data_IF_681422145951
#
_entry.id   IF_681422145951
#
_cell.length_a   1.000
_cell.length_b   1.000
_cell.length_c   1.000
_cell.angle_alpha   90.00
_cell.angle_beta   90.00
_cell.angle_gamma   90.00
#
_symmetry.space_group_name_H-M   'P 1'
#
loop_
_entity.id
_entity.type
_entity.pdbx_description
1 polymer ?
#
# COMPACT_ATOMS: atom_id res chain seq x y z
N UNK A 1 -26.54 -22.44 6.06
CA UNK A 1 -26.37 -22.02 7.49
C UNK A 1 -24.96 -22.22 7.79
N UNK A 2 -24.87 -20.56 8.71
CA UNK A 2 -23.43 -20.89 9.27
C UNK A 2 -23.02 -21.14 10.56
N UNK A 3 -22.31 -22.25 10.96
CA UNK A 3 -22.21 -22.52 12.52
C UNK A 3 -21.25 -21.96 13.20
N UNK A 4 -21.03 -21.43 14.37
CA UNK A 4 -19.69 -20.99 15.06
C UNK A 4 -20.27 -21.09 16.23
N UNK A 5 -18.95 -22.30 17.14
CA UNK A 5 -19.31 -21.90 18.85
C UNK A 5 -20.97 -22.26 19.39
N UNK A 6 -21.43 -23.39 18.01
CA UNK A 6 -22.49 -24.17 18.60
C UNK A 6 -23.80 -23.30 18.50
N UNK A 7 -23.68 -21.69 17.69
CA UNK A 7 -24.72 -20.70 17.08
C UNK A 7 -24.83 -20.83 15.88
N UNK A 8 -26.05 -21.31 15.07
CA UNK A 8 -26.63 -20.77 13.87
C UNK A 8 -26.54 -19.39 12.75
N UNK A 9 -25.93 -18.49 12.26
CA UNK A 9 -25.75 -17.66 11.70
C UNK A 9 -26.86 -17.63 10.31
N UNK A 10 -27.01 -16.67 10.42
CA UNK A 10 -27.70 -16.09 9.00
C UNK A 10 -27.06 -15.73 7.85
N UNK A 11 -25.64 -15.38 7.81
CA UNK A 11 -24.85 -14.42 7.53
C UNK A 11 -23.74 -14.42 7.47
N UNK A 12 -22.47 -15.08 6.37
CA UNK A 12 -21.52 -15.00 6.90
C UNK A 12 -20.67 -13.68 7.41
N UNK A 13 -21.25 -12.21 7.68
CA UNK A 13 -21.15 -11.02 8.31
C UNK A 13 -21.30 -11.89 9.55
N UNK A 14 -22.35 -11.53 9.89
CA UNK A 14 -22.19 -12.32 11.15
C UNK A 14 -21.64 -13.26 12.44
N UNK A 15 -21.51 -14.46 11.47
CA UNK A 15 -20.17 -15.70 11.83
C UNK A 15 -19.01 -15.03 11.85
N UNK A 16 -18.34 -13.99 10.90
CA UNK A 16 -16.76 -13.25 11.41
C UNK A 16 -17.00 -12.21 12.48
N UNK A 17 -17.96 -11.60 12.59
CA UNK A 17 -18.62 -10.79 14.13
C UNK A 17 -18.28 -11.81 15.19
N UNK A 18 -19.24 -12.81 15.16
CA UNK A 18 -18.67 -13.54 16.13
C UNK A 18 -17.02 -14.00 16.11
N UNK A 19 -16.95 -14.79 15.45
CA UNK A 19 -15.43 -15.19 15.49
C UNK A 19 -13.95 -13.68 15.82
N UNK A 20 -14.75 -12.51 15.42
CA UNK A 20 -14.11 -11.30 16.50
C UNK A 20 -14.42 -11.28 17.78
N UNK A 21 -15.58 -11.43 18.08
CA UNK A 21 -16.42 -11.07 19.53
C UNK A 21 -15.80 -12.47 20.32
N UNK A 22 -15.78 -13.47 19.81
CA UNK A 22 -14.68 -14.50 20.09
C UNK A 22 -13.21 -14.49 21.06
N UNK A 23 -12.49 -14.02 19.85
CA UNK A 23 -11.42 -13.43 19.88
C UNK A 23 -11.09 -12.24 21.02
N UNK A 24 -11.86 -11.49 21.32
CA UNK A 24 -11.97 -10.64 21.97
C UNK A 24 -12.05 -10.86 23.62
N UNK A 25 -12.77 -11.68 23.91
CA UNK A 25 -13.46 -12.24 24.50
C UNK A 25 -12.33 -12.88 25.28
N UNK A 26 -11.29 -13.84 24.37
CA UNK A 26 -10.52 -14.21 24.50
C UNK A 26 -9.13 -13.92 25.24
N UNK A 27 -9.15 -12.53 24.61
CA UNK A 27 -8.27 -11.29 25.05
C UNK A 27 -8.44 -10.77 26.11
N UNK A 28 -9.77 -10.43 26.47
CA UNK A 28 -10.15 -9.81 27.87
C UNK A 28 -10.45 -11.19 28.84
N UNK A 29 -10.47 -12.43 28.62
CA UNK A 29 -10.15 -13.48 30.07
C UNK A 29 -8.95 -13.64 30.05
N UNK A 30 -8.10 -13.33 29.06
CA UNK A 30 -6.23 -13.30 29.37
C UNK A 30 -6.16 -11.88 30.41
N UNK A 31 -6.89 -10.92 30.45
CA UNK A 31 -6.09 -9.58 30.87
C UNK A 31 -6.69 -9.37 31.78
N UNK A 32 -8.05 -9.85 31.87
CA UNK A 32 -8.70 -9.58 33.41
C UNK A 32 -8.67 -10.39 34.50
N UNK A 33 -8.49 -9.86 35.73
CA UNK A 33 -8.30 -11.04 37.02
C UNK A 33 -9.48 -10.85 37.46
N UNK A 34 -10.21 -11.95 36.97
CA UNK A 34 -11.74 -12.15 37.52
C UNK A 34 -11.84 -12.48 39.21
N UNK A 35 -10.78 -12.36 40.20
CA UNK A 35 -10.55 -12.11 41.72
C UNK A 35 -10.85 -11.30 42.26
N UNK A 36 -10.54 -10.15 40.79
CA UNK A 36 -10.60 -8.93 41.68
C UNK A 36 -11.77 -8.20 41.28
N UNK A 37 -13.11 -8.23 42.52
CA UNK A 37 -14.42 -7.88 41.82
C UNK A 37 -14.44 -6.38 41.67
N UNK A 38 -13.62 -5.26 41.97
CA UNK A 38 -14.01 -3.96 41.51
C UNK A 38 -13.85 -3.68 39.56
N UNK A 39 -12.36 -4.85 39.78
CA UNK A 39 -11.94 -4.66 38.58
C UNK A 39 -12.77 -5.25 37.45
N UNK A 40 -13.40 -6.68 38.03
CA UNK A 40 -14.34 -7.37 37.14
C UNK A 40 -16.27 -6.52 36.57
N UNK A 41 -16.39 -5.76 37.80
CA UNK A 41 -17.54 -4.80 37.84
C UNK A 41 -17.22 -3.46 36.91
N UNK A 42 -16.03 -2.71 36.77
CA UNK A 42 -15.75 -1.77 35.99
C UNK A 42 -15.65 -2.10 34.45
N UNK A 43 -15.20 -3.46 34.40
CA UNK A 43 -15.22 -4.31 33.01
C UNK A 43 -16.36 -4.66 32.39
N UNK A 44 -17.39 -4.96 33.41
CA UNK A 44 -18.72 -5.27 32.92
C UNK A 44 -19.61 -4.02 32.42
N UNK A 45 -19.18 -2.78 33.44
CA UNK A 45 -20.24 -1.41 33.37
C UNK A 45 -19.42 -1.19 32.14
N UNK A 46 -18.43 -1.12 31.91
CA UNK A 46 -17.38 -1.04 30.50
C UNK A 46 -17.90 -1.43 29.30
N UNK A 47 -18.14 -2.76 29.06
CA UNK A 47 -18.39 -3.50 28.25
C UNK A 47 -20.12 -3.32 27.89
N UNK A 48 -21.15 -3.24 28.81
CA UNK A 48 -22.51 -2.99 28.10
C UNK A 48 -22.76 -1.62 28.19
N UNK A 49 -22.00 -0.15 28.88
CA UNK A 49 -22.26 1.18 28.05
C UNK A 49 -21.66 0.87 26.65
N UNK A 50 -20.66 0.35 26.23
CA UNK A 50 -20.35 0.27 24.99
C UNK A 50 -21.03 -0.64 23.62
N UNK A 51 -21.64 -1.35 24.37
CA UNK A 51 -22.70 -2.31 23.86
C UNK A 51 -21.45 -3.15 22.85
N UNK A 52 -20.09 -3.57 23.14
CA UNK A 52 -19.84 -4.20 22.71
C UNK A 52 -19.36 -5.59 22.00
N UNK A 53 -20.85 -6.25 22.70
CA UNK A 53 -21.00 -7.42 21.95
C UNK A 53 -22.45 -7.86 21.99
N UNK A 54 -22.63 -8.19 20.40
CA UNK A 54 -24.24 -7.99 20.34
C UNK A 54 -24.57 -9.74 19.29
N UNK A 55 -23.49 -10.46 19.27
CA UNK A 55 -23.75 -12.07 18.83
C UNK A 55 -24.06 -13.02 20.07
N UNK A 56 -24.84 -13.67 19.60
CA UNK A 56 -24.78 -15.01 21.10
C UNK A 56 -23.81 -15.31 21.68
N UNK A 57 -22.56 -15.48 20.89
CA UNK A 57 -21.18 -15.71 21.81
C UNK A 57 -20.64 -14.40 23.37
N UNK A 58 -20.79 -13.37 22.57
CA UNK A 58 -20.58 -12.03 23.76
C UNK A 58 -21.91 -12.27 24.30
N UNK A 59 -23.15 -12.81 24.37
CA UNK A 59 -24.00 -12.03 25.04
C UNK A 59 -23.72 -13.45 26.01
N UNK A 60 -23.18 -14.65 25.81
CA UNK A 60 -22.92 -15.63 26.97
C UNK A 60 -21.93 -15.10 28.11
N UNK A 61 -20.95 -14.58 27.45
CA UNK A 61 -19.57 -14.16 28.07
C UNK A 61 -20.20 -13.33 29.16
N UNK A 62 -21.09 -12.36 28.53
CA UNK A 62 -21.51 -10.77 29.49
C UNK A 62 -22.20 -11.46 30.68
N UNK A 63 -23.20 -12.85 30.68
CA UNK A 63 -23.58 -13.55 31.67
C UNK A 63 -22.61 -14.31 32.17
N UNK A 64 -21.70 -14.72 31.96
CA UNK A 64 -20.95 -15.35 32.76
C UNK A 64 -20.18 -14.20 33.90
N UNK A 65 -19.83 -13.10 32.98
CA UNK A 65 -19.12 -12.17 34.04
C UNK A 65 -20.52 -11.97 35.00
N UNK A 66 -21.80 -11.48 34.50
CA UNK A 66 -22.50 -11.08 35.64
C UNK A 66 -23.10 -12.22 36.76
N UNK A 67 -22.90 -13.33 36.16
CA UNK A 67 -22.92 -14.59 37.35
C UNK A 67 -21.91 -14.63 38.35
N UNK A 68 -20.55 -14.40 38.00
CA UNK A 68 -19.32 -14.37 38.40
C UNK A 68 -18.80 -12.92 39.46
N UNK A 69 -19.75 -11.91 38.99
CA UNK A 69 -20.42 -10.57 39.86
C UNK A 69 -21.29 -10.76 40.75
N UNK A 70 -22.12 -11.48 40.76
CA UNK A 70 -23.52 -11.89 41.50
C UNK A 70 -22.72 -13.07 42.69
N UNK A 71 -22.53 -13.84 42.09
CA UNK A 71 -21.14 -15.20 43.62
C UNK A 71 -20.51 -13.89 44.55
N UNK A 72 -20.18 -13.01 43.95
CA UNK A 72 -19.18 -12.17 45.53
C UNK A 72 -20.22 -10.84 46.16
N UNK A 73 -21.55 -11.33 45.71
CA UNK A 73 -22.67 -10.47 45.98
C UNK A 73 -23.86 -10.88 46.53
N UNK A 74 -24.67 -10.19 47.67
CA UNK A 74 -25.56 -10.36 48.39
C UNK A 74 -26.90 -9.93 47.43
N UNK A 75 -26.37 -8.41 47.16
CA UNK A 75 -27.21 -7.66 46.21
C UNK A 75 -27.01 -8.36 44.39
N UNK A 76 -28.36 -8.84 43.93
CA UNK A 76 -28.37 -8.94 42.58
C UNK A 76 -28.03 -7.92 41.70
N UNK A 77 -26.78 -7.87 40.68
CA UNK A 77 -26.80 -7.32 39.88
C UNK A 77 -27.81 -7.04 38.88
N UNK A 78 -28.63 -5.83 38.45
CA UNK A 78 -29.99 -5.69 37.77
C UNK A 78 -29.76 -6.29 36.64
N UNK A 79 -30.14 -7.25 35.88
CA UNK A 79 -30.51 -7.90 34.73
C UNK A 79 -30.52 -7.31 33.80
N UNK A 80 -29.55 -7.24 32.96
CA UNK A 80 -29.31 -6.80 31.61
C UNK A 80 -29.91 -7.50 30.78
N UNK A 81 -30.96 -6.89 30.30
CA UNK A 81 -32.00 -7.40 28.81
C UNK A 81 -31.47 -6.78 27.75
N UNK A 82 -30.40 -8.03 27.44
CA UNK A 82 -29.79 -7.40 25.74
C UNK A 82 -30.87 -7.88 25.05
N UNK A 83 -31.67 -7.44 24.31
CA UNK A 83 -32.53 -8.07 23.02
C UNK A 83 -31.83 -8.49 22.05
N UNK A 84 -31.42 -10.64 22.03
CA UNK A 84 -31.28 -10.66 20.79
C UNK A 84 -31.91 -10.41 20.43
N UNK A 85 -31.84 -9.53 18.91
CA UNK A 85 -32.49 -9.61 17.41
C UNK A 85 -33.18 -10.92 17.19
N UNK A 86 -34.21 -11.85 17.43
CA UNK A 86 -34.57 -12.84 17.07
C UNK A 86 -34.88 -13.13 15.25
N UNK A 87 -34.94 -12.07 14.59
CA UNK A 87 -34.09 -11.55 13.64
C UNK A 87 -34.27 -10.28 12.76
N UNK A 88 -32.64 -10.33 12.38
CA UNK A 88 -32.48 -9.41 11.99
C UNK A 88 -33.15 -8.85 10.49
N UNK A 89 -34.29 -8.62 10.73
CA UNK A 89 -35.06 -7.89 9.52
C UNK A 89 -33.92 -7.16 8.74
N UNK A 90 -33.22 -7.48 7.61
CA UNK A 90 -32.51 -6.48 6.25
C UNK A 90 -32.58 -5.35 6.76
N UNK A 91 -31.92 -4.40 7.84
CA UNK A 91 -31.65 -2.94 7.37
C UNK A 91 -31.75 -2.06 8.43
N UNK A 92 -31.59 -2.81 10.10
CA UNK A 92 -31.93 -1.66 10.76
C UNK A 92 -31.32 -1.67 11.79
N UNK A 93 -29.68 -1.19 11.82
CA UNK A 93 -28.45 -1.28 13.05
C UNK A 93 -28.98 0.01 14.04
N UNK A 94 -30.17 -0.26 14.55
CA UNK A 94 -30.53 1.39 15.41
C UNK A 94 -30.00 0.81 16.66
N UNK A 95 -28.68 1.31 16.08
CA UNK A 95 -27.81 1.61 17.65
C UNK A 95 -28.47 2.93 17.79
N UNK A 96 -28.48 3.05 19.43
CA UNK A 96 -29.42 4.68 20.08
C UNK A 96 -28.54 6.00 19.00
N UNK A 97 -29.21 7.11 18.48
CA UNK A 97 -28.92 7.59 17.84
C UNK A 97 -27.60 8.61 19.16
N UNK A 98 -27.40 8.77 20.08
CA UNK A 98 -26.98 9.75 20.73
C UNK A 98 -25.03 8.80 20.50
N UNK A 99 -25.20 7.55 20.43
CA UNK A 99 -23.71 7.31 20.05
C UNK A 99 -23.77 7.12 18.17
N UNK A 100 -24.57 7.05 17.53
CA UNK A 100 -24.19 7.95 16.17
C UNK A 100 -23.45 8.92 15.87
N UNK A 101 -24.18 10.20 17.08
CA UNK A 101 -23.42 11.49 16.51
C UNK A 101 -22.07 11.90 17.04
N UNK A 102 -21.32 11.00 18.48
CA UNK A 102 -20.07 10.85 18.59
C UNK A 102 -19.13 9.82 18.13
N UNK A 103 -20.22 8.62 17.53
CA UNK A 103 -18.85 7.52 16.68
C UNK A 103 -19.24 8.15 15.27
N UNK A 104 -19.73 8.58 14.96
CA UNK A 104 -19.68 9.67 13.29
C UNK A 104 -18.96 10.88 13.56
N UNK A 105 -18.67 11.56 13.95
CA UNK A 105 -17.56 12.61 14.54
C UNK A 105 -16.42 12.27 14.63
N UNK A 106 -16.12 10.97 15.37
CA UNK A 106 -15.13 10.13 15.41
C UNK A 106 -14.19 9.46 13.85
N UNK A 107 -15.26 8.91 13.42
CA UNK A 107 -15.44 8.40 12.57
C UNK A 107 -15.36 8.88 10.66
N UNK A 108 -15.68 10.69 11.14
CA UNK A 108 -15.82 11.30 9.94
C UNK A 108 -14.17 11.75 9.94
N UNK A 109 -14.09 12.71 11.27
CA UNK A 109 -12.84 12.75 11.90
C UNK A 109 -11.75 11.65 11.13
N UNK A 110 -11.59 11.20 11.49
CA UNK A 110 -10.77 9.37 10.88
C UNK A 110 -10.78 9.05 9.52
N UNK A 111 -11.97 9.50 8.94
CA UNK A 111 -12.22 9.50 7.42
C UNK A 111 -11.78 10.57 7.14
N UNK A 112 -11.78 11.61 7.28
CA UNK A 112 -11.14 13.24 6.68
C UNK A 112 -9.97 13.14 6.68
N UNK A 113 -9.20 12.26 7.73
CA UNK A 113 -7.85 12.37 8.29
C UNK A 113 -7.44 11.29 7.36
N UNK A 114 -7.73 10.32 7.08
CA UNK A 114 -7.38 9.43 6.15
C UNK A 114 -7.53 9.30 4.77
N UNK A 115 -8.77 10.34 4.63
CA UNK A 115 -9.21 10.62 2.66
C UNK A 115 -7.70 11.55 2.40
N UNK A 116 -7.56 12.72 3.48
CA UNK A 116 -6.60 13.60 3.24
C UNK A 116 -5.57 12.85 3.02
N UNK A 117 -4.53 12.14 4.36
CA UNK A 117 -3.40 11.14 3.84
C UNK A 117 -3.56 10.51 2.33
N UNK A 118 -4.60 9.70 2.18
CA UNK A 118 -4.89 8.99 0.62
C UNK A 118 -4.45 9.94 -0.37
N UNK A 119 -4.95 11.20 0.02
CA UNK A 119 -5.14 12.54 -1.25
C UNK A 119 -3.37 12.48 -1.19
N UNK A 120 -2.80 12.81 -0.21
CA UNK A 120 -1.55 12.91 -0.40
C UNK A 120 -0.44 12.03 -0.75
N UNK A 121 -0.99 10.53 -0.31
CA UNK A 121 0.00 9.50 -1.19
C UNK A 121 -0.61 9.46 -2.55
N UNK A 122 -1.81 10.09 -3.11
CA UNK A 122 -1.93 10.20 -4.38
C UNK A 122 -1.25 11.14 -5.26
N UNK A 123 -0.94 12.48 -4.55
CA UNK A 123 -0.64 13.17 -5.03
C UNK A 123 1.40 12.56 -4.95
N UNK A 124 1.91 12.02 -3.93
CA UNK A 124 3.15 12.07 -3.74
C UNK A 124 3.24 11.09 -4.64
N UNK A 125 2.19 9.63 -4.94
CA UNK A 125 2.30 9.00 -6.42
C UNK A 125 2.51 9.33 -7.69
N UNK A 126 1.96 10.19 -7.81
CA UNK A 126 1.66 10.93 -8.85
C UNK A 126 3.56 12.06 -9.42
N UNK A 127 3.62 12.55 -8.35
CA UNK A 127 4.89 13.24 -8.25
C UNK A 127 5.82 12.11 -8.99
N UNK A 128 5.74 10.63 -8.26
CA UNK A 128 7.26 9.84 -8.40
C UNK A 128 7.29 9.55 -9.45
N UNK A 129 5.39 9.13 -10.18
CA UNK A 129 5.42 8.94 -11.09
C UNK A 129 6.27 9.93 -12.64
N UNK A 130 6.21 11.00 -12.56
CA UNK A 130 6.55 12.37 -13.21
C UNK A 130 8.20 12.02 -13.36
N UNK A 131 8.65 11.95 -12.04
CA UNK A 131 9.85 11.59 -11.96
C UNK A 131 10.44 10.46 -12.99
N UNK A 132 9.98 9.56 -12.35
CA UNK A 132 10.48 8.40 -13.63
C UNK A 132 9.95 8.59 -14.76
N UNK A 133 9.01 9.30 -15.06
CA UNK A 133 9.01 9.38 -16.99
C UNK A 133 9.68 10.56 -17.45
N UNK A 134 10.47 11.71 -16.27
CA UNK A 134 11.33 12.94 -16.15
C UNK A 134 12.64 12.16 -16.87
N UNK A 135 12.95 11.15 -15.76
CA UNK A 135 14.51 9.78 -15.95
C UNK A 135 14.29 9.19 -17.31
N UNK A 136 13.05 8.94 -17.70
CA UNK A 136 13.27 8.26 -19.02
C UNK A 136 13.38 9.14 -20.31
N UNK A 137 13.03 10.32 -20.19
CA UNK A 137 12.74 11.38 -21.26
C UNK A 137 14.08 11.73 -21.09
N UNK A 138 14.92 12.08 -19.84
CA UNK A 138 16.17 12.28 -19.38
C UNK A 138 17.14 11.38 -20.27
N UNK A 139 16.90 10.07 -20.52
CA UNK A 139 17.93 9.29 -21.10
C UNK A 139 17.82 9.02 -22.55
N UNK A 140 16.46 9.08 -23.05
CA UNK A 140 15.96 9.33 -24.17
C UNK A 140 16.49 10.80 -25.04
N UNK A 141 16.22 11.83 -24.73
CA UNK A 141 16.75 13.05 -24.94
C UNK A 141 17.93 13.57 -24.34
N UNK A 142 18.45 12.81 -23.47
CA UNK A 142 19.76 13.27 -23.25
C UNK A 142 21.03 12.38 -24.04
N UNK A 143 21.97 13.31 -24.95
CA UNK A 143 22.68 13.22 -25.59
C UNK A 143 23.70 11.92 -25.23
N UNK A 144 23.57 11.25 -24.05
CA UNK A 144 24.00 9.97 -24.22
C UNK A 144 23.49 8.36 -24.38
N UNK A 145 22.58 8.57 -25.77
CA UNK A 145 22.30 7.39 -26.32
C UNK A 145 23.60 7.23 -26.77
N UNK A 146 24.64 5.29 -25.88
CA UNK A 146 26.03 4.87 -27.03
C UNK A 146 25.94 4.92 -28.33
N UNK A 147 24.81 4.70 -29.10
CA UNK A 147 24.62 4.60 -30.34
C UNK A 147 25.54 5.80 -31.12
N UNK A 148 25.17 7.26 -30.17
CA UNK A 148 25.21 8.12 -30.99
C UNK A 148 26.70 8.71 -31.17
N UNK A 149 27.19 8.21 -29.87
CA UNK A 149 28.42 8.34 -29.53
C UNK A 149 29.57 7.29 -30.37
N UNK A 150 29.52 6.18 -30.93
CA UNK A 150 29.70 5.10 -31.63
C UNK A 150 29.71 5.69 -33.07
N UNK A 151 28.65 6.45 -33.51
CA UNK A 151 28.15 7.06 -35.34
C UNK A 151 28.74 8.16 -35.27
N UNK A 152 29.23 8.34 -34.20
CA UNK A 152 30.02 9.92 -33.81
C UNK A 152 31.25 9.49 -34.22
N UNK A 153 32.07 8.67 -34.16
CA UNK A 153 33.23 8.20 -33.96
C UNK A 153 33.48 7.42 -34.97
N UNK A 154 32.82 6.53 -35.29
CA UNK A 154 32.81 5.50 -36.71
C UNK A 154 32.62 7.28 -37.83
N UNK A 155 32.08 8.03 -38.06
CA UNK A 155 32.07 8.97 -38.64
C UNK A 155 33.41 9.76 -39.16
N UNK A 156 34.10 9.92 -37.86
CA UNK A 156 35.23 10.58 -37.65
C UNK A 156 36.44 9.83 -38.43
N UNK A 157 36.30 8.52 -38.06
CA UNK A 157 37.11 7.36 -38.70
C UNK A 157 37.16 6.91 -40.49
N UNK A 158 36.00 7.56 -40.59
CA UNK A 158 35.66 7.39 -41.91
C UNK A 158 35.90 8.79 -42.80
N UNK A 159 35.60 10.06 -42.08
CA UNK A 159 36.42 11.15 -42.85
C UNK A 159 38.27 11.13 -42.74
N UNK A 160 38.25 10.75 -41.63
CA UNK A 160 40.28 10.60 -42.05
C UNK A 160 40.90 9.60 -43.04
N UNK A 161 40.17 8.51 -43.11
CA UNK A 161 40.13 7.58 -44.10
C UNK A 161 40.47 8.04 -45.14
N UNK A 162 39.20 8.91 -45.80
CA UNK A 162 39.32 9.36 -46.98
C UNK A 162 39.87 10.44 -47.29
N UNK A 163 40.69 11.41 -45.85
CA UNK A 163 41.19 12.00 -46.00
C UNK A 163 43.15 12.04 -45.76
N UNK A 164 43.42 10.27 -45.77
CA UNK A 164 44.48 9.75 -45.99
C UNK A 164 44.82 9.08 -46.99
N UNK A 165 43.74 8.86 -48.37
CA UNK A 165 43.34 8.16 -49.29
C UNK A 165 43.45 9.29 -50.42
N UNK A 166 42.98 10.39 -49.54
CA UNK A 166 43.52 11.78 -50.96
C UNK A 166 44.61 12.10 -50.67
N UNK A 167 45.47 12.12 -49.74
CA UNK A 167 47.00 12.71 -49.72
C UNK A 167 47.62 11.73 -50.01
N UNK A 168 47.89 10.59 -49.91
CA UNK A 168 48.36 9.38 -50.36
C UNK A 168 48.30 9.45 -52.44
N UNK A 169 46.86 9.38 -52.71
CA UNK A 169 46.91 9.79 -53.88
C UNK A 169 47.64 11.21 -54.68
N UNK A 170 47.51 11.65 -53.88
CA UNK A 170 48.08 13.63 -54.03
C UNK A 170 49.61 13.47 -54.42
N UNK A 171 50.53 12.43 -53.40
CA UNK A 171 51.65 12.58 -53.62
C UNK A 171 51.85 11.42 -54.74
N UNK A 172 51.23 10.28 -54.71
CA UNK A 172 51.72 9.51 -55.80
C UNK A 172 51.83 10.37 -57.29
N UNK A 173 50.62 11.06 -57.58
CA UNK A 173 50.65 11.95 -58.25
C UNK A 173 51.60 12.99 -58.85
N UNK A 174 52.18 13.26 -57.54
CA UNK A 174 53.38 14.33 -57.62
C UNK A 174 54.88 13.18 -57.88
N UNK A 175 54.72 11.82 -57.40
CA UNK A 175 55.67 11.23 -57.25
C UNK A 175 55.79 10.69 -59.05
N UNK A 176 55.12 10.51 -59.38
CA UNK A 176 54.70 9.98 -60.94
C UNK A 176 55.11 11.09 -61.71
N UNK A 177 54.70 12.18 -61.55
CA UNK A 177 55.40 14.23 -62.49
C UNK A 177 56.62 13.50 -62.37
N UNK A 178 57.35 13.77 -61.27
CA UNK A 178 58.46 13.84 -60.88
C UNK A 178 59.37 12.65 -61.55
N UNK A 179 58.73 11.74 -61.96
CA UNK A 179 59.71 10.17 -62.56
C UNK A 179 59.43 10.31 -64.10
N UNK A 180 58.78 11.20 -64.31
CA UNK A 180 58.18 11.64 -66.04
C UNK A 180 59.18 12.77 -66.46
N UNK A 181 59.29 13.70 -65.40
CA UNK A 181 60.14 14.57 -65.84
C UNK A 181 61.72 14.36 -65.67
N UNK A 182 62.52 13.37 -64.25
CA UNK A 182 63.42 12.98 -64.94
C UNK A 182 64.14 12.00 -65.73
N UNK A 183 62.66 10.74 -66.12
CA UNK A 183 62.87 10.44 -67.86
C UNK A 183 63.10 11.40 -68.52
N UNK A 184 62.61 12.77 -69.14
CA UNK A 184 62.46 13.32 -69.90
C UNK A 184 63.43 14.32 -70.21
N UNK A 185 64.41 14.58 -68.41
CA UNK A 185 65.56 15.06 -69.02
C UNK A 185 66.68 13.78 -69.22
N UNK A 186 66.71 12.63 -68.51
CA UNK A 186 67.99 11.63 -69.17
C UNK A 186 67.97 11.74 -70.81
N UNK A 187 66.93 11.36 -71.61
CA UNK A 187 66.37 11.36 -72.71
C UNK A 187 66.98 12.89 -73.47
N UNK A 188 66.82 14.02 -72.91
CA UNK A 188 67.21 14.96 -73.76
C UNK A 188 68.95 15.61 -73.44
N UNK A 189 70.00 14.67 -72.38
CA UNK A 189 70.96 14.62 -72.16
C UNK A 189 71.97 13.61 -72.81
N UNK A 190 71.31 12.07 -73.07
CA UNK A 190 71.91 11.28 -74.21
C UNK A 190 71.66 11.53 -75.46
#
# INVERSE_FOLDING_TARGET
MFEFDGYGYATVKEMDLAKKEAESIAYIKSRTDFKDREKLKKLYEGLIEKQSFVTPTGINFLREVQKELNAFSDKAVSPVFVTVPTEMKKGSYVRSASFQQMSEGQKQAKKDVLQGKLRNLRIINAFLIVIIIGMFVSVLLGNNSPIDAEVKIRTKYSVWEKELTERENAILERENAILENEKALQEKEN
#
